data_IF_385981554414
#
_entry.id   IF_385981554414
#
_cell.length_a   1.000
_cell.length_b   1.000
_cell.length_c   1.000
_cell.angle_alpha   90.00
_cell.angle_beta   90.00
_cell.angle_gamma   90.00
#
_symmetry.space_group_name_H-M   'P 1'
#
loop_
_entity.id
_entity.type
_entity.pdbx_description
1 polymer ?
#
# COMPACT_ATOMS: atom_id res chain seq x y z
N UNK A 1 -47.73 -42.67 -15.17
CA UNK A 1 -48.36 -42.03 -14.44
C UNK A 1 -47.61 -41.41 -13.11
N UNK A 2 -46.83 -40.59 -12.47
CA UNK A 2 -46.80 -40.25 -11.29
C UNK A 2 -45.73 -39.02 -11.16
N UNK A 3 -45.94 -38.06 -11.36
CA UNK A 3 -45.43 -36.61 -11.52
C UNK A 3 -44.91 -36.23 -9.90
N UNK A 4 -43.43 -36.42 -8.93
CA UNK A 4 -42.94 -36.25 -8.07
C UNK A 4 -42.39 -34.97 -8.21
N UNK A 5 -43.18 -33.90 -7.63
CA UNK A 5 -43.17 -32.20 -7.64
C UNK A 5 -42.18 -32.30 -6.33
N UNK A 6 -40.80 -31.88 -5.60
CA UNK A 6 -39.98 -31.62 -4.89
C UNK A 6 -40.19 -30.07 -5.09
N UNK A 7 -40.25 -29.46 -3.52
CA UNK A 7 -40.48 -27.83 -3.37
C UNK A 7 -39.64 -27.32 -3.66
N UNK A 8 -39.09 -26.53 -4.08
CA UNK A 8 -37.58 -25.29 -3.70
C UNK A 8 -38.03 -24.58 -2.72
N UNK A 9 -37.04 -24.67 -1.40
CA UNK A 9 -36.86 -24.31 -0.45
C UNK A 9 -36.28 -22.75 -0.92
N UNK A 10 -37.07 -21.86 -0.64
CA UNK A 10 -35.97 -20.29 -0.92
C UNK A 10 -35.45 -19.86 0.77
N UNK A 11 -34.78 -19.90 1.34
CA UNK A 11 -34.11 -19.28 2.65
C UNK A 11 -33.87 -17.99 2.26
N UNK A 12 -34.97 -16.55 2.08
CA UNK A 12 -34.63 -15.37 2.97
C UNK A 12 -33.93 -15.09 4.16
N UNK A 13 -33.53 -14.85 4.34
CA UNK A 13 -33.07 -14.19 5.83
C UNK A 13 -33.07 -12.61 5.31
N UNK A 14 -33.89 -11.88 5.86
CA UNK A 14 -34.07 -10.66 6.65
C UNK A 14 -32.99 -9.91 7.46
N UNK A 15 -32.40 -8.43 6.36
CA UNK A 15 -31.49 -7.53 6.74
C UNK A 15 -32.02 -6.50 7.70
N UNK A 16 -32.15 -7.23 9.30
CA UNK A 16 -32.57 -5.96 10.15
C UNK A 16 -31.28 -4.49 10.25
N UNK A 17 -32.06 -3.53 10.08
CA UNK A 17 -31.63 -2.44 10.13
C UNK A 17 -31.82 -1.97 12.12
N UNK A 18 -30.91 -1.48 12.60
CA UNK A 18 -31.01 -1.35 13.74
C UNK A 18 -30.54 0.30 13.79
N UNK A 19 -31.48 1.03 14.25
CA UNK A 19 -31.50 3.04 14.04
C UNK A 19 -32.08 3.15 15.98
N UNK A 20 -31.15 3.08 16.81
CA UNK A 20 -31.48 3.67 18.02
C UNK A 20 -30.90 4.34 18.69
N UNK A 21 -30.81 5.49 18.61
CA UNK A 21 -30.28 6.53 19.88
C UNK A 21 -31.02 6.34 20.91
N UNK A 22 -30.14 6.44 21.85
CA UNK A 22 -30.74 6.55 23.46
C UNK A 22 -29.45 7.47 24.13
N UNK A 23 -29.11 8.30 25.01
CA UNK A 23 -28.62 9.05 25.31
C UNK A 23 -28.84 8.29 27.01
N UNK A 24 -28.00 7.97 27.58
CA UNK A 24 -27.83 7.74 29.06
C UNK A 24 -26.29 8.37 29.39
N UNK A 25 -26.16 9.56 30.22
CA UNK A 25 -25.21 9.88 30.83
C UNK A 25 -25.07 8.72 32.38
N UNK A 26 -24.03 8.85 32.56
CA UNK A 26 -23.68 7.83 34.12
C UNK A 26 -22.40 8.40 34.57
N UNK A 27 -22.76 9.12 35.10
CA UNK A 27 -21.47 9.88 36.41
C UNK A 27 -20.75 8.98 37.66
N UNK A 28 -19.59 8.44 37.20
CA UNK A 28 -18.79 7.64 38.05
C UNK A 28 -17.78 8.01 38.24
N UNK A 29 -17.80 8.80 39.65
CA UNK A 29 -16.22 9.03 40.39
C UNK A 29 -15.50 8.04 40.75
N UNK A 30 -14.33 7.71 40.24
CA UNK A 30 -13.23 6.76 40.52
C UNK A 30 -11.94 7.11 40.10
N UNK A 31 -10.87 7.41 41.11
CA UNK A 31 -9.47 8.01 40.59
C UNK A 31 -8.65 7.21 39.68
N UNK A 32 -8.28 6.91 38.34
CA UNK A 32 -7.29 6.76 37.80
C UNK A 32 -6.11 7.57 37.31
N UNK A 33 -4.81 7.63 37.47
CA UNK A 33 -4.02 8.45 36.71
C UNK A 33 -4.17 7.97 35.11
N UNK A 34 -4.92 8.87 34.21
CA UNK A 34 -4.82 8.86 33.03
C UNK A 34 -3.05 9.13 32.65
N UNK A 35 -2.75 7.82 31.83
CA UNK A 35 -1.28 8.63 30.56
C UNK A 35 -1.31 9.47 30.29
N UNK A 36 -0.57 10.13 30.33
CA UNK A 36 -0.38 12.32 29.69
C UNK A 36 -0.78 11.78 28.04
N UNK A 37 -2.02 11.65 28.01
CA UNK A 37 -2.42 12.36 26.65
C UNK A 37 -1.81 13.57 26.09
N UNK A 38 -1.01 13.95 24.83
CA UNK A 38 -0.65 14.71 24.27
C UNK A 38 -1.79 15.30 24.42
N UNK A 39 -2.30 16.24 24.26
CA UNK A 39 -3.69 17.07 24.04
C UNK A 39 -2.93 17.76 22.49
N UNK A 40 -3.61 17.20 21.61
CA UNK A 40 -3.20 17.64 20.27
C UNK A 40 -4.12 18.64 20.05
N UNK A 41 -3.56 19.88 20.68
CA UNK A 41 -3.84 21.51 19.65
C UNK A 41 -4.26 21.33 18.14
N UNK A 42 -5.18 21.56 17.97
CA UNK A 42 -5.80 21.64 16.93
C UNK A 42 -5.26 22.85 16.19
N UNK A 43 -4.00 23.09 16.37
CA UNK A 43 -3.22 24.16 15.35
C UNK A 43 -3.60 23.87 14.02
N UNK A 44 -4.01 25.19 13.40
CA UNK A 44 -4.81 25.54 12.00
C UNK A 44 -2.90 24.60 10.78
N UNK A 45 -2.13 24.46 11.24
CA UNK A 45 -1.10 23.52 10.28
C UNK A 45 -1.48 22.09 10.23
N UNK A 46 -1.07 21.56 9.05
CA UNK A 46 -1.46 20.85 8.27
C UNK A 46 -1.13 19.56 9.23
N UNK A 47 -1.39 18.45 9.24
CA UNK A 47 -0.52 17.59 10.36
C UNK A 47 0.80 16.90 9.27
N UNK A 48 1.93 17.25 10.02
CA UNK A 48 3.07 16.24 8.81
C UNK A 48 3.07 15.15 9.57
N UNK A 49 2.85 14.25 8.78
CA UNK A 49 3.52 13.05 8.93
C UNK A 49 4.59 12.22 8.54
N UNK A 50 4.70 11.79 9.61
CA UNK A 50 6.80 11.16 10.03
C UNK A 50 7.15 10.48 8.44
N UNK A 51 6.71 10.24 7.67
CA UNK A 51 7.43 9.58 6.60
C UNK A 51 7.40 10.58 5.33
N UNK A 52 7.18 11.92 6.28
CA UNK A 52 7.48 12.89 5.22
C UNK A 52 8.67 14.05 5.57
N UNK A 53 9.67 13.08 6.61
CA UNK A 53 11.04 14.06 7.15
C UNK A 53 12.00 13.60 6.56
N UNK A 54 12.01 13.18 5.55
CA UNK A 54 13.30 12.31 4.31
C UNK A 54 13.24 13.49 3.45
N UNK A 55 14.90 13.47 3.58
CA UNK A 55 15.46 14.30 2.28
C UNK A 55 15.16 13.38 0.80
N UNK A 56 14.08 14.33 -0.26
CA UNK A 56 13.78 13.35 -1.50
C UNK A 56 15.19 13.58 -2.65
N UNK A 57 16.28 14.84 -1.96
CA UNK A 57 17.21 15.21 -2.79
C UNK A 57 18.14 14.52 -2.78
N UNK A 58 18.37 13.09 -2.31
CA UNK A 58 19.69 12.85 -1.30
C UNK A 58 18.95 11.14 -1.55
N UNK A 59 17.90 10.81 -1.81
CA UNK A 59 17.32 9.62 -2.19
C UNK A 59 17.53 9.17 -2.99
N UNK A 60 17.95 7.49 -3.05
CA UNK A 60 18.33 6.65 -4.41
C UNK A 60 17.27 6.14 -4.68
N UNK A 61 17.32 5.56 -6.29
CA UNK A 61 16.53 4.87 -6.69
C UNK A 61 17.36 3.87 -7.76
N UNK A 62 16.44 2.58 -8.33
CA UNK A 62 15.57 2.23 -7.14
C UNK A 62 15.72 1.36 -5.56
N UNK A 63 14.75 1.53 -4.74
CA UNK A 63 15.48 1.55 -3.64
C UNK A 63 14.12 1.06 -2.71
N UNK A 64 14.25 0.05 -1.71
CA UNK A 64 13.21 -0.23 -0.72
C UNK A 64 13.26 0.55 0.54
N UNK A 65 12.54 0.94 1.45
CA UNK A 65 12.86 1.86 2.47
C UNK A 65 11.27 1.71 3.00
N UNK A 66 11.79 1.92 4.97
CA UNK A 66 10.24 1.76 5.71
C UNK A 66 9.93 2.94 5.94
N UNK A 67 8.61 3.25 5.18
CA UNK A 67 8.33 4.44 5.57
C UNK A 67 7.63 4.67 6.73
N UNK A 68 7.03 3.83 7.12
CA UNK A 68 6.48 3.56 8.54
C UNK A 68 6.47 2.51 9.07
N UNK A 69 5.91 2.78 10.74
CA UNK A 69 5.47 1.72 11.09
C UNK A 69 4.98 1.91 12.03
N UNK A 70 4.00 0.53 12.23
CA UNK A 70 2.18 0.99 13.13
C UNK A 70 2.35 -0.39 13.75
N UNK A 71 1.64 -0.04 14.93
CA UNK A 71 1.07 -1.20 15.40
C UNK A 71 -0.64 -1.34 16.21
N UNK A 72 -1.15 -2.13 15.84
CA UNK A 72 -2.25 -2.36 16.25
C UNK A 72 -2.82 -2.24 17.43
N UNK A 73 -3.89 -1.88 18.47
CA UNK A 73 -4.67 -1.76 19.16
C UNK A 73 -4.39 -2.96 20.05
N UNK A 74 -4.12 -3.75 19.43
CA UNK A 74 -4.06 -5.35 19.81
C UNK A 74 -2.62 -5.93 19.80
N UNK A 75 -1.78 -5.30 19.28
CA UNK A 75 -0.40 -5.27 19.27
C UNK A 75 0.22 -5.96 18.14
N UNK A 76 -0.42 -6.34 16.41
CA UNK A 76 0.13 -6.77 15.43
C UNK A 76 0.75 -5.59 14.88
N UNK A 77 1.77 -5.79 14.30
CA UNK A 77 2.92 -4.92 13.63
C UNK A 77 2.45 -4.45 12.04
N UNK A 78 2.27 -3.45 11.60
CA UNK A 78 1.74 -2.81 10.40
C UNK A 78 3.16 -2.11 9.90
N UNK A 79 3.59 -2.56 8.94
CA UNK A 79 5.07 -1.86 8.08
C UNK A 79 3.93 -1.68 6.48
N UNK A 80 4.46 -0.08 6.46
CA UNK A 80 4.76 0.47 5.04
C UNK A 80 6.08 0.53 4.65
N UNK A 81 5.76 0.00 2.88
CA UNK A 81 7.27 0.16 2.49
C UNK A 81 7.00 1.37 1.42
N UNK A 82 7.94 2.28 1.20
CA UNK A 82 8.18 3.37 -0.06
C UNK A 82 9.07 2.18 -0.97
N UNK A 83 8.59 1.91 -1.84
CA UNK A 83 8.95 1.26 -2.79
C UNK A 83 9.28 2.24 -4.58
N UNK A 84 10.42 2.84 -3.95
CA UNK A 84 11.00 3.77 -5.07
C UNK A 84 11.62 3.43 -6.44
N UNK A 85 10.97 3.40 -7.44
CA UNK A 85 11.10 3.32 -9.08
C UNK A 85 11.93 4.40 -9.42
N UNK A 86 12.08 5.43 -8.83
CA UNK A 86 12.29 6.54 -9.74
C UNK A 86 13.32 7.49 -9.04
N UNK A 87 14.55 8.14 -9.34
CA UNK A 87 15.13 9.43 -8.54
C UNK A 87 14.12 10.27 -8.48
N UNK A 88 13.97 10.69 -6.82
CA UNK A 88 13.04 11.94 -6.79
C UNK A 88 13.46 12.87 -7.77
N UNK A 89 11.94 13.84 -8.55
CA UNK A 89 12.00 15.18 -9.06
C UNK A 89 13.08 14.86 -10.48
N UNK A 90 13.50 13.73 -11.04
CA UNK A 90 14.56 13.40 -12.05
C UNK A 90 13.83 12.43 -12.81
N UNK A 91 13.20 11.03 -12.99
CA UNK A 91 12.67 10.49 -13.52
C UNK A 91 10.95 10.31 -12.98
N UNK A 92 10.62 9.58 -13.97
CA UNK A 92 8.79 9.72 -14.10
C UNK A 92 8.00 8.42 -14.35
N UNK A 93 7.19 7.50 -13.63
CA UNK A 93 6.76 6.56 -14.64
C UNK A 93 5.81 7.14 -15.39
N UNK A 94 5.77 6.69 -16.81
CA UNK A 94 4.43 7.05 -17.44
C UNK A 94 3.11 6.24 -17.04
N UNK A 95 1.48 6.84 -17.39
CA UNK A 95 0.26 6.57 -16.10
C UNK A 95 -0.18 5.42 -16.82
N UNK A 96 0.06 5.12 -17.88
CA UNK A 96 -0.47 3.69 -18.26
C UNK A 96 0.49 2.40 -17.98
N UNK A 97 1.68 2.85 -18.27
CA UNK A 97 3.04 1.74 -17.37
C UNK A 97 2.72 1.86 -16.20
N UNK A 98 2.40 2.57 -15.16
CA UNK A 98 2.18 2.42 -14.01
C UNK A 98 0.81 1.96 -13.34
N UNK A 99 -0.09 2.36 -14.29
CA UNK A 99 -1.32 1.85 -14.12
C UNK A 99 -1.70 0.35 -14.10
N UNK A 100 -1.24 -0.11 -15.48
CA UNK A 100 -0.91 -1.41 -15.61
C UNK A 100 0.13 -2.23 -14.87
N UNK A 101 0.73 -1.86 -14.55
CA UNK A 101 2.19 -2.65 -12.89
C UNK A 101 1.39 -2.54 -11.97
N UNK A 102 0.23 -1.21 -11.51
CA UNK A 102 -0.38 -1.77 -10.26
C UNK A 102 -1.35 -2.93 -10.13
N UNK A 103 -1.98 -3.47 -11.50
CA UNK A 103 -2.62 -4.80 -11.51
C UNK A 103 -1.91 -5.92 -11.46
N UNK A 104 -0.62 -6.33 -12.18
CA UNK A 104 -0.09 -7.08 -12.29
C UNK A 104 0.82 -7.03 -10.65
N UNK A 105 1.61 -6.24 -10.59
CA UNK A 105 2.92 -6.25 -9.58
C UNK A 105 2.09 -6.25 -7.78
N UNK A 106 0.39 -5.55 -7.92
CA UNK A 106 0.37 -6.14 -6.26
C UNK A 106 -0.58 -7.98 -6.42
N UNK A 107 -0.27 -8.63 -7.76
CA UNK A 107 -0.81 -10.05 -7.46
C UNK A 107 0.47 -10.90 -7.08
N UNK A 108 2.04 -10.21 -8.21
CA UNK A 108 2.98 -11.20 -8.44
C UNK A 108 3.92 -10.94 -6.86
N UNK A 109 3.74 -9.49 -6.01
CA UNK A 109 4.03 -9.41 -5.01
C UNK A 109 3.96 -9.95 -3.68
N UNK A 110 2.33 -10.48 -3.49
CA UNK A 110 2.05 -11.60 -2.78
C UNK A 110 2.03 -12.86 -3.02
N UNK A 111 2.09 -12.79 -4.43
CA UNK A 111 3.08 -14.58 -4.68
C UNK A 111 4.11 -14.79 -3.97
N UNK A 112 5.30 -13.59 -3.86
CA UNK A 112 7.12 -13.72 -3.39
C UNK A 112 6.43 -13.29 -1.92
N UNK A 113 5.96 -12.83 -1.49
CA UNK A 113 5.88 -11.86 -0.31
C UNK A 113 5.08 -12.20 1.03
N UNK A 114 3.95 -12.86 0.47
CA UNK A 114 2.97 -13.02 1.82
C UNK A 114 3.57 -14.65 2.51
N UNK A 115 3.23 -15.22 3.40
CA UNK A 115 3.49 -16.01 4.36
C UNK A 115 3.17 -16.15 5.26
N UNK A 116 3.54 -16.81 6.32
CA UNK A 116 3.17 -17.12 7.68
C UNK A 116 3.10 -16.08 8.87
N UNK A 117 3.73 -14.74 8.65
CA UNK A 117 3.87 -13.62 9.41
C UNK A 117 3.66 -12.34 8.77
N UNK A 118 3.52 -12.68 7.08
CA UNK A 118 3.23 -11.09 6.34
C UNK A 118 2.38 -11.50 5.57
N UNK A 119 1.71 -10.52 6.09
CA UNK A 119 0.77 -11.15 4.57
C UNK A 119 -0.04 -8.83 4.14
N UNK A 120 0.44 -8.60 2.85
CA UNK A 120 -0.04 -7.78 2.57
C UNK A 120 -1.27 -7.33 2.50
N UNK A 121 -1.71 -6.10 2.39
CA UNK A 121 -3.00 -5.45 2.76
C UNK A 121 -3.58 -4.64 0.96
N UNK A 122 -2.11 -3.62 0.86
CA UNK A 122 -2.04 -2.61 -0.67
C UNK A 122 -1.07 -2.23 -0.80
N UNK A 123 -1.21 -2.55 -2.80
CA UNK A 123 0.51 -1.61 -3.05
C UNK A 123 -0.53 -0.98 -4.26
N UNK A 124 -0.17 0.27 -3.34
CA UNK A 124 -0.88 1.75 -4.93
C UNK A 124 0.28 2.40 -5.46
N UNK A 125 -0.32 2.98 -6.12
CA UNK A 125 1.34 3.77 -6.97
C UNK A 125 0.93 5.37 -6.53
N UNK A 126 2.28 5.93 -5.98
CA UNK A 126 2.70 7.17 -5.46
C UNK A 126 2.05 8.18 -6.97
N UNK A 127 1.00 9.54 -5.73
CA UNK A 127 0.95 10.51 -7.00
C UNK A 127 1.75 11.29 -7.33
N UNK A 128 3.27 11.18 -7.51
CA UNK A 128 4.12 12.00 -7.83
C UNK A 128 4.70 10.84 -8.77
N UNK A 129 3.95 9.38 -9.25
CA UNK A 129 4.60 8.64 -9.79
C UNK A 129 5.80 7.91 -10.07
N UNK A 130 6.80 7.85 -8.89
CA UNK A 130 8.31 7.77 -8.81
C UNK A 130 8.30 6.16 -8.24
N UNK A 131 6.81 6.05 -7.62
CA UNK A 131 7.35 4.89 -6.76
C UNK A 131 5.63 4.58 -6.39
N UNK A 132 5.92 3.27 -5.62
CA UNK A 132 4.23 2.52 -4.85
C UNK A 132 4.83 2.55 -3.21
N UNK A 133 3.92 2.64 -2.87
CA UNK A 133 3.96 2.37 -1.24
C UNK A 133 2.81 1.15 -0.83
N UNK A 134 3.71 -0.07 -0.25
CA UNK A 134 3.19 -1.22 0.16
C UNK A 134 2.93 -1.23 1.47
N UNK A 135 2.26 -1.05 1.97
CA UNK A 135 1.54 -1.34 3.26
C UNK A 135 0.84 -3.54 3.71
N UNK A 136 1.73 -3.70 4.62
CA UNK A 136 1.60 -5.05 5.10
C UNK A 136 1.36 -5.37 6.91
N UNK A 137 1.05 -6.50 7.24
CA UNK A 137 0.72 -6.64 8.34
C UNK A 137 2.47 -7.57 8.24
N UNK A 138 3.03 -7.26 9.57
CA UNK A 138 4.14 -7.93 9.82
C UNK A 138 5.53 -7.07 9.41
N UNK A 139 6.34 -7.57 9.72
CA UNK A 139 7.50 -6.86 9.62
C UNK A 139 9.06 -7.39 8.92
N UNK A 140 8.94 -7.78 7.86
CA UNK A 140 9.63 -8.51 6.90
C UNK A 140 10.66 -7.20 6.55
N UNK A 141 12.34 -8.16 6.57
CA UNK A 141 13.60 -6.64 6.26
C UNK A 141 13.20 -6.26 4.88
N UNK A 142 13.99 -4.95 4.69
CA UNK A 142 13.78 -4.55 3.06
C UNK A 142 14.26 -5.28 1.88
N UNK A 143 16.02 -5.92 2.57
CA UNK A 143 15.90 -6.92 1.43
C UNK A 143 15.32 -8.68 1.45
N UNK A 144 14.52 -8.65 2.00
CA UNK A 144 13.16 -9.90 1.19
C UNK A 144 12.31 -8.74 0.90
N UNK A 145 11.91 -7.46 1.19
CA UNK A 145 11.04 -6.80 0.27
C UNK A 145 11.52 -6.91 -1.10
N UNK A 146 12.76 -6.22 -1.27
CA UNK A 146 13.48 -6.16 -2.23
C UNK A 146 13.39 -7.64 -3.49
N UNK A 147 13.81 -8.59 -2.74
CA UNK A 147 13.90 -9.96 -3.67
C UNK A 147 12.54 -10.16 -3.98
N UNK A 148 11.62 -9.89 -3.11
CA UNK A 148 10.28 -10.21 -3.93
C UNK A 148 10.25 -9.58 -4.97
N UNK A 149 10.24 -7.99 -4.56
CA UNK A 149 10.05 -6.95 -5.84
C UNK A 149 10.90 -7.67 -6.96
N UNK A 150 12.20 -7.78 -7.11
CA UNK A 150 12.76 -8.25 -7.98
C UNK A 150 12.35 -9.56 -8.61
N UNK A 151 11.60 -10.70 -8.10
CA UNK A 151 11.07 -11.81 -8.84
C UNK A 151 9.67 -11.43 -9.13
N UNK A 152 8.87 -10.11 -8.85
CA UNK A 152 7.59 -9.83 -9.15
C UNK A 152 8.23 -9.09 -10.41
N UNK A 153 9.15 -8.17 -10.82
CA UNK A 153 9.91 -7.64 -12.06
C UNK A 153 9.97 -8.81 -13.43
N UNK A 154 10.63 -10.06 -13.09
CA UNK A 154 10.65 -10.68 -13.99
C UNK A 154 9.42 -11.31 -14.20
N UNK A 155 8.42 -12.09 -13.15
CA UNK A 155 6.95 -12.36 -13.58
C UNK A 155 6.26 -11.28 -14.67
N UNK A 156 6.49 -9.87 -14.09
CA UNK A 156 5.41 -8.99 -15.33
C UNK A 156 6.14 -9.35 -16.69
N UNK A 157 7.45 -9.39 -16.81
CA UNK A 157 8.15 -9.86 -18.31
C UNK A 157 7.96 -10.77 -18.83
N UNK A 158 7.67 -11.74 -17.96
CA UNK A 158 7.10 -13.27 -18.78
C UNK A 158 5.00 -13.05 -19.23
N UNK A 159 4.89 -12.21 -18.58
CA UNK A 159 3.32 -11.62 -19.45
C UNK A 159 3.26 -11.52 -20.70
N UNK A 160 2.29 -12.03 -21.57
CA UNK A 160 3.11 -12.20 -22.98
C UNK A 160 1.63 -11.00 -23.60
N UNK A 161 0.38 -11.06 -23.50
CA UNK A 161 -0.31 -10.43 -23.53
C UNK A 161 -1.36 -9.58 -22.85
N UNK A 162 -2.28 -8.67 -23.07
CA UNK A 162 -2.52 -7.42 -22.29
C UNK A 162 -4.11 -8.10 -21.91
N UNK A 163 -4.51 -9.57 -22.50
CA UNK A 163 -5.27 -10.18 -22.04
C UNK A 163 -5.27 -11.18 -20.49
N UNK A 164 -3.99 -11.29 -20.23
CA UNK A 164 -4.10 -11.88 -19.22
C UNK A 164 -3.84 -11.21 -18.04
N UNK A 165 -3.53 -9.55 -17.80
CA UNK A 165 -3.72 -8.58 -16.72
C UNK A 165 -4.89 -8.60 -16.32
N UNK A 166 -5.04 -8.95 -14.70
CA UNK A 166 -6.19 -9.25 -14.11
C UNK A 166 -7.32 -7.79 -14.35
N UNK A 167 -8.75 -8.30 -14.16
CA UNK A 167 -9.66 -7.15 -13.90
C UNK A 167 -9.32 -5.66 -14.76
N UNK A 168 -8.68 -6.34 -16.25
CA UNK A 168 -8.42 -5.27 -17.10
C UNK A 168 -9.63 -5.18 -18.23
N UNK A 169 -10.66 -4.58 -17.66
CA UNK A 169 -11.73 -4.49 -18.27
C UNK A 169 -12.84 -3.56 -18.18
N UNK A 170 -13.80 -3.06 -18.41
CA UNK A 170 -14.73 -1.80 -18.01
C UNK A 170 -15.50 -2.17 -16.77
N UNK A 171 -15.76 -3.43 -16.24
CA UNK A 171 -15.99 -3.83 -15.03
C UNK A 171 -15.73 -3.30 -13.69
N UNK A 172 -13.93 -3.29 -14.36
CA UNK A 172 -13.35 -3.93 -12.89
C UNK A 172 -12.49 -2.80 -12.68
N UNK A 173 -12.21 -1.92 -14.01
CA UNK A 173 -10.88 -0.63 -14.21
C UNK A 173 -12.02 0.60 -14.08
N UNK A 174 -11.30 1.47 -13.44
CA UNK A 174 -12.17 2.99 -13.14
C UNK A 174 -11.54 3.40 -14.71
N UNK A 175 -10.60 2.92 -15.26
CA UNK A 175 -10.10 3.73 -16.30
C UNK A 175 -9.41 2.50 -16.94
N UNK A 176 -9.78 1.35 -17.53
CA UNK A 176 -9.40 0.50 -18.61
C UNK A 176 -9.06 0.77 -19.44
N UNK A 177 -9.29 2.01 -20.39
CA UNK A 177 -8.45 2.50 -21.52
C UNK A 177 -7.03 3.03 -21.44
N UNK A 178 -6.29 3.52 -19.75
CA UNK A 178 -5.07 3.87 -19.77
C UNK A 178 -4.12 2.55 -19.28
N UNK A 179 -3.85 1.72 -20.28
CA UNK A 179 -3.35 0.77 -19.78
C UNK A 179 -2.11 0.08 -21.38
N UNK A 180 -1.06 -0.17 -21.16
CA UNK A 180 0.46 -0.65 -21.90
C UNK A 180 1.03 -1.37 -21.02
N UNK A 181 0.63 -2.63 -21.47
CA UNK A 181 1.85 -3.74 -21.31
C UNK A 181 3.45 -3.45 -21.57
N UNK A 182 3.59 -3.08 -22.86
CA UNK A 182 4.65 -2.31 -23.32
C UNK A 182 5.43 -1.50 -22.15
N UNK A 183 4.84 -0.57 -21.34
CA UNK A 183 5.39 0.56 -20.72
C UNK A 183 5.66 -0.43 -19.33
N UNK A 184 4.34 -1.26 -18.85
CA UNK A 184 4.78 -1.87 -17.66
C UNK A 184 5.86 -2.43 -17.69
N UNK A 185 6.58 -3.39 -18.72
CA UNK A 185 7.59 -4.36 -18.94
C UNK A 185 9.28 -3.61 -19.28
N UNK A 186 8.32 -2.42 -19.17
CA UNK A 186 9.75 -0.93 -19.68
C UNK A 186 10.27 -0.99 -18.15
N UNK A 187 9.31 -0.55 -17.52
CA UNK A 187 9.39 -0.24 -16.24
C UNK A 187 10.37 -1.77 -15.45
N UNK A 188 9.77 -2.72 -15.77
CA UNK A 188 10.31 -3.73 -14.80
C UNK A 188 11.59 -4.40 -15.73
N UNK A 189 12.04 -3.57 -16.87
CA UNK A 189 13.39 -4.02 -17.32
C UNK A 189 14.07 -3.14 -16.94
N UNK A 190 14.07 -2.08 -16.57
CA UNK A 190 14.77 -0.51 -15.82
C UNK A 190 14.92 -1.32 -14.56
N UNK A 191 14.39 -1.63 -13.96
CA UNK A 191 14.38 -2.38 -12.31
C UNK A 191 15.12 -3.26 -12.27
N UNK A 192 14.81 -4.05 -13.37
CA UNK A 192 16.06 -5.17 -13.26
C UNK A 192 17.37 -5.05 -13.48
N UNK A 193 17.39 -3.62 -14.51
CA UNK A 193 18.90 -3.62 -15.07
C UNK A 193 19.54 -3.00 -14.15
N UNK A 194 18.88 -2.21 -12.75
CA UNK A 194 19.35 -1.43 -11.62
C UNK A 194 19.58 -2.20 -10.38
N UNK A 195 20.13 -2.33 -9.96
CA UNK A 195 20.25 -3.25 -8.93
C UNK A 195 19.17 -2.50 -7.28
N UNK A 196 18.13 -3.23 -7.17
CA UNK A 196 16.98 -2.71 -6.01
C UNK A 196 18.10 -2.39 -4.70
N UNK A 197 18.26 -1.28 -4.21
CA UNK A 197 19.09 -0.57 -2.99
C UNK A 197 18.28 -0.72 -1.96
N UNK A 198 18.70 -0.72 -0.71
CA UNK A 198 18.08 -0.51 0.44
C UNK A 198 18.33 1.60 0.97
N UNK A 199 17.55 2.12 1.10
CA UNK A 199 17.36 3.47 1.64
C UNK A 199 17.06 3.45 3.41
N UNK A 200 17.74 4.06 4.03
CA UNK A 200 18.01 4.09 5.61
C UNK A 200 17.46 5.25 5.65
N UNK A 201 16.16 5.47 6.85
CA UNK A 201 15.78 6.73 7.26
C UNK A 201 16.76 7.68 7.88
N UNK A 202 17.75 7.12 8.79
CA UNK A 202 18.92 7.71 8.93
C UNK A 202 19.80 8.83 8.33
N UNK A 203 19.84 8.15 7.21
CA UNK A 203 20.83 8.34 6.03
C UNK A 203 20.19 9.69 5.82
N UNK A 204 18.70 9.80 5.18
CA UNK A 204 17.48 10.69 4.32
C UNK A 204 17.35 11.57 5.45
N UNK A 205 17.41 11.28 6.49
CA UNK A 205 16.29 12.02 7.96
C UNK A 205 17.08 14.01 6.97
N UNK A 206 16.23 14.81 7.37
CA UNK A 206 15.80 16.07 7.21
C UNK A 206 16.55 16.84 8.59
N UNK A 207 17.44 17.39 8.45
CA UNK A 207 17.70 18.44 9.78
C UNK A 207 16.16 19.27 10.49
N UNK A 208 16.10 19.62 11.33
CA UNK A 208 15.58 20.48 11.95
C UNK A 208 15.49 22.02 11.46
N UNK A 209 16.76 22.05 11.35
CA UNK A 209 16.84 23.70 10.57
C UNK A 209 16.44 23.53 9.01
N UNK A 210 16.47 22.27 8.41
CA UNK A 210 15.59 22.69 7.23
C UNK A 210 14.02 22.37 7.82
N UNK A 211 13.52 21.61 8.52
CA UNK A 211 12.27 21.46 8.72
C UNK A 211 11.67 22.82 9.24
N UNK A 212 12.34 24.03 10.06
CA UNK A 212 11.67 24.94 10.50
C UNK A 212 11.76 25.76 9.24
N UNK A 213 12.22 25.73 8.60
CA UNK A 213 12.53 26.60 7.42
C UNK A 213 11.20 26.93 5.91
N UNK A 214 10.51 24.91 6.21
CA UNK A 214 9.71 24.60 4.98
C UNK A 214 8.30 24.78 5.78
#
# INVERSE_FOLDING_TARGET
>A
MFCIIVPLFVVEKEAKFYTKHTFFQATSENGMILPSQSQHTKGTAMPLLDSFTVDHTRMHAPAVRVAKNMRTPKGDDITVFDLRFCVPNQEILPEKGIHTLEHLFAGFMREHLNGANVEIIDISPMGCRTGFYMSLIGTPSEEAVAAAWQAAMQDILNVQDQSQIPELNEYQCGTYRMHSLEEAQQIARNILARQIGINKNADLALSEDILGKL
#
